data_IF_348244918423
#
_entry.id   IF_348244918423
#
_cell.length_a   1.000
_cell.length_b   1.000
_cell.length_c   1.000
_cell.angle_alpha   90.00
_cell.angle_beta   90.00
_cell.angle_gamma   90.00
#
_symmetry.space_group_name_H-M   'P 1'
#
loop_
_entity.id
_entity.type
_entity.pdbx_description
1 polymer ?
#
# COMPACT_ATOMS: atom_id res chain seq x y z
N UNK A 1 15.64 -51.69 9.43
CA UNK A 1 14.25 -51.99 8.72
C UNK A 1 14.30 -50.41 8.50
N UNK A 2 14.81 -50.28 7.01
CA UNK A 2 13.88 -50.35 5.56
C UNK A 2 12.58 -49.82 5.80
N UNK A 3 12.60 -48.78 5.16
CA UNK A 3 12.29 -47.99 3.72
C UNK A 3 12.42 -46.48 3.98
N UNK A 4 13.37 -45.90 2.94
CA UNK A 4 13.68 -45.91 1.91
C UNK A 4 12.21 -45.80 0.73
N UNK A 5 11.87 -44.74 0.13
CA UNK A 5 10.96 -44.25 -0.81
C UNK A 5 10.93 -42.50 -1.06
N UNK A 6 12.29 -42.85 -1.72
CA UNK A 6 11.95 -41.78 -2.85
C UNK A 6 11.11 -41.53 -3.81
N UNK A 7 10.23 -40.67 -3.78
CA UNK A 7 9.12 -39.89 -4.79
C UNK A 7 10.12 -38.84 -5.76
N UNK A 8 11.38 -38.94 -6.43
CA UNK A 8 11.24 -38.54 -7.98
C UNK A 8 10.72 -39.22 -9.18
N UNK A 9 9.93 -38.50 -9.65
CA UNK A 9 9.44 -38.58 -11.15
C UNK A 9 8.74 -38.20 -11.24
N UNK A 10 8.35 -37.17 -12.32
CA UNK A 10 9.53 -36.59 -13.89
C UNK A 10 8.91 -35.93 -14.65
N UNK A 11 9.44 -34.99 -15.17
CA UNK A 11 9.37 -34.55 -16.56
C UNK A 11 8.18 -33.87 -17.10
N UNK A 12 8.36 -32.95 -17.54
CA UNK A 12 7.79 -32.08 -18.53
C UNK A 12 9.06 -31.06 -18.93
N UNK A 13 9.98 -30.99 -20.05
CA UNK A 13 9.76 -30.92 -21.25
C UNK A 13 8.87 -29.53 -21.23
N UNK A 14 9.95 -28.66 -22.32
CA UNK A 14 11.09 -28.90 -23.29
C UNK A 14 11.67 -27.47 -23.79
N UNK A 15 12.71 -27.24 -24.32
CA UNK A 15 13.31 -26.58 -25.31
C UNK A 15 12.92 -25.16 -25.71
N UNK A 16 13.71 -24.23 -25.60
CA UNK A 16 14.81 -23.75 -26.49
C UNK A 16 14.10 -23.61 -27.83
N UNK A 17 13.66 -22.33 -28.72
CA UNK A 17 13.86 -21.83 -29.83
C UNK A 17 14.16 -20.29 -29.82
N UNK A 18 15.05 -19.85 -30.14
CA UNK A 18 15.14 -18.53 -30.74
C UNK A 18 14.80 -18.02 -31.84
N UNK A 19 14.47 -16.66 -32.60
CA UNK A 19 14.76 -16.07 -33.71
C UNK A 19 14.46 -15.00 -33.92
N UNK A 20 15.01 -13.76 -33.70
CA UNK A 20 15.46 -12.91 -34.52
C UNK A 20 15.21 -12.83 -35.70
N UNK A 21 14.45 -12.94 -37.13
CA UNK A 21 14.86 -11.39 -37.66
C UNK A 21 14.04 -10.77 -38.54
N UNK A 22 14.13 -9.51 -38.54
CA UNK A 22 14.16 -9.13 -40.12
C UNK A 22 14.13 -7.49 -39.85
N UNK A 23 15.45 -6.37 -39.71
CA UNK A 23 15.04 -5.47 -40.33
C UNK A 23 14.08 -4.98 -41.48
N UNK A 24 13.44 -4.18 -41.58
CA UNK A 24 13.13 -3.50 -43.21
C UNK A 24 13.39 -2.87 -43.40
N UNK A 25 13.91 -2.38 -44.16
CA UNK A 25 14.93 -1.31 -45.07
C UNK A 25 13.53 -0.46 -45.54
N UNK A 26 13.56 0.76 -45.29
CA UNK A 26 12.78 2.16 -45.73
C UNK A 26 12.50 2.27 -47.09
N UNK A 27 11.61 1.92 -47.36
CA UNK A 27 11.43 2.18 -49.11
C UNK A 27 10.23 2.66 -49.00
N UNK A 28 9.84 3.89 -49.65
CA UNK A 28 9.11 4.48 -50.85
C UNK A 28 7.07 4.73 -50.38
N UNK A 29 6.70 5.84 -51.04
CA UNK A 29 6.40 7.37 -50.22
C UNK A 29 4.98 7.20 -50.08
N UNK A 30 4.70 8.59 -49.03
CA UNK A 30 3.96 9.01 -48.54
C UNK A 30 2.47 9.14 -49.93
N UNK A 31 1.57 9.03 -50.12
CA UNK A 31 0.47 9.56 -50.92
C UNK A 31 -0.29 11.18 -49.85
N UNK A 32 0.35 12.17 -50.19
CA UNK A 32 -0.37 12.78 -49.98
C UNK A 32 -1.48 12.98 -50.27
N UNK A 33 -2.69 12.78 -48.99
CA UNK A 33 -4.47 13.03 -49.45
C UNK A 33 -4.52 13.62 -47.85
N UNK A 34 -4.71 14.99 -48.50
CA UNK A 34 -5.71 15.83 -47.62
C UNK A 34 -6.71 16.89 -48.18
N UNK A 35 -7.89 17.29 -47.76
CA UNK A 35 -8.71 16.58 -46.49
C UNK A 35 -10.03 16.34 -47.17
N UNK A 36 -10.78 16.07 -46.27
CA UNK A 36 -12.36 16.34 -46.04
C UNK A 36 -13.07 15.25 -45.75
N UNK A 37 -13.42 15.37 -44.79
CA UNK A 37 -14.26 14.65 -44.27
C UNK A 37 -14.50 15.22 -42.34
N UNK A 38 -15.90 16.22 -42.71
CA UNK A 38 -16.44 16.82 -41.64
C UNK A 38 -16.72 15.33 -41.17
N UNK A 39 -16.20 15.20 -39.98
CA UNK A 39 -16.44 14.33 -39.12
C UNK A 39 -17.08 15.18 -37.64
N UNK A 40 -18.07 15.30 -37.26
CA UNK A 40 -18.04 15.78 -35.71
C UNK A 40 -17.19 15.07 -34.44
N UNK A 41 -15.85 15.92 -34.39
CA UNK A 41 -15.32 15.20 -33.24
C UNK A 41 -16.37 14.50 -32.35
N UNK A 42 -16.16 13.72 -31.86
CA UNK A 42 -17.16 12.77 -30.63
C UNK A 42 -16.78 13.53 -29.47
N UNK A 43 -17.53 14.35 -29.24
CA UNK A 43 -17.86 15.55 -27.82
C UNK A 43 -16.73 14.40 -26.82
N UNK A 44 -15.88 14.80 -26.26
CA UNK A 44 -15.36 14.09 -25.52
C UNK A 44 -15.84 14.16 -23.75
N UNK A 45 -16.87 13.83 -23.65
CA UNK A 45 -17.41 14.10 -22.10
C UNK A 45 -16.23 14.50 -21.06
N UNK A 46 -16.51 15.41 -20.54
CA UNK A 46 -15.09 16.01 -19.19
C UNK A 46 -14.83 14.75 -18.63
N UNK A 47 -13.86 13.99 -18.49
CA UNK A 47 -13.35 13.06 -17.53
C UNK A 47 -14.05 12.73 -15.96
N UNK A 48 -15.17 11.29 -16.27
CA UNK A 48 -15.99 11.12 -15.16
C UNK A 48 -15.06 11.51 -14.01
N UNK A 49 -16.06 12.66 -12.89
CA UNK A 49 -15.04 13.25 -11.59
C UNK A 49 -14.63 12.24 -11.21
N UNK A 50 -13.16 12.24 -11.07
CA UNK A 50 -12.08 11.65 -10.56
C UNK A 50 -12.56 12.04 -8.89
N UNK A 51 -12.82 10.82 -8.77
CA UNK A 51 -12.90 10.55 -6.99
C UNK A 51 -11.85 11.52 -6.32
N UNK A 52 -11.81 12.21 -5.27
CA UNK A 52 -10.49 12.73 -4.95
C UNK A 52 -9.87 11.73 -4.29
N UNK A 53 -8.33 11.47 -4.59
CA UNK A 53 -7.54 10.44 -4.24
C UNK A 53 -7.69 11.12 -2.83
N UNK A 54 -7.85 9.60 -1.63
CA UNK A 54 -7.56 10.09 -0.35
C UNK A 54 -6.45 10.33 0.17
N UNK A 55 -6.32 11.52 0.91
CA UNK A 55 -5.50 12.15 1.72
C UNK A 55 -4.21 11.35 2.10
N UNK A 56 -3.02 11.76 1.43
CA UNK A 56 -1.83 10.73 2.08
C UNK A 56 -1.61 10.64 3.48
N UNK A 57 -0.99 9.77 4.12
CA UNK A 57 -0.59 10.21 4.97
C UNK A 57 0.83 10.62 5.00
N UNK A 58 0.79 11.95 6.29
CA UNK A 58 2.50 12.15 6.48
C UNK A 58 3.18 11.75 7.76
N UNK A 59 4.06 11.55 8.10
CA UNK A 59 4.72 11.77 8.96
C UNK A 59 4.58 12.72 10.33
N UNK A 60 3.90 13.31 10.29
CA UNK A 60 3.57 14.93 10.99
C UNK A 60 2.33 14.88 11.52
N UNK A 61 1.88 13.82 10.19
CA UNK A 61 0.00 13.21 11.01
C UNK A 61 0.42 12.05 11.92
N UNK A 62 1.17 11.28 12.05
CA UNK A 62 1.38 10.51 12.85
C UNK A 62 2.21 11.42 14.35
N UNK A 63 2.57 12.55 14.57
CA UNK A 63 3.07 12.65 15.69
C UNK A 63 2.75 12.90 16.66
N UNK A 64 3.41 12.63 18.46
CA UNK A 64 2.44 13.41 19.30
C UNK A 64 2.02 11.41 19.77
N UNK A 65 1.21 11.60 20.88
CA UNK A 65 0.80 10.68 21.71
C UNK A 65 -0.46 9.87 21.13
N UNK A 66 -0.78 8.87 21.38
CA UNK A 66 -1.76 7.88 20.96
C UNK A 66 -1.58 6.82 21.80
N UNK A 67 -3.34 6.69 21.98
CA UNK A 67 -3.80 5.55 23.19
C UNK A 67 -4.29 4.39 22.45
N UNK A 68 -4.09 3.12 22.38
CA UNK A 68 -5.01 2.05 21.73
C UNK A 68 -6.07 2.24 22.36
N UNK A 69 -7.18 1.70 21.66
CA UNK A 69 -8.34 1.59 21.38
C UNK A 69 -9.16 0.18 21.51
N UNK A 70 -9.95 -0.53 22.13
CA UNK A 70 -10.28 -1.78 22.49
C UNK A 70 -12.03 -1.42 22.18
N UNK A 71 -12.70 -2.51 21.34
CA UNK A 71 -14.35 -2.23 21.75
C UNK A 71 -15.22 -1.49 22.66
N UNK A 72 -14.18 -1.95 24.08
CA UNK A 72 -14.36 -1.47 25.30
C UNK A 72 -14.21 -0.37 25.83
N UNK A 73 -13.27 0.59 24.83
CA UNK A 73 -12.95 1.89 25.58
C UNK A 73 -11.07 1.76 25.28
N UNK A 74 -10.48 2.44 25.72
CA UNK A 74 -8.96 2.83 25.73
C UNK A 74 -8.50 1.68 26.69
N UNK A 75 -7.23 1.03 26.24
CA UNK A 75 -6.63 0.55 27.01
C UNK A 75 -5.33 1.00 27.60
N UNK A 76 -4.73 0.31 28.56
CA UNK A 76 -3.29 0.39 29.17
C UNK A 76 -2.26 0.90 27.95
N UNK A 77 -2.12 0.63 26.89
CA UNK A 77 -1.16 0.40 25.73
C UNK A 77 -1.52 1.93 25.21
N UNK A 78 -0.13 2.55 25.37
CA UNK A 78 -0.16 4.11 24.16
C UNK A 78 1.18 3.68 23.60
N UNK A 79 1.45 4.76 22.44
CA UNK A 79 2.14 5.35 21.94
C UNK A 79 2.53 6.74 21.95
N UNK A 80 3.94 7.01 21.95
CA UNK A 80 4.13 7.91 21.04
C UNK A 80 5.17 8.04 19.77
N UNK A 81 4.95 9.15 18.85
CA UNK A 81 5.64 9.23 17.54
C UNK A 81 6.22 9.84 17.93
N UNK A 82 7.55 10.66 17.71
CA UNK A 82 8.81 11.65 17.80
C UNK A 82 9.23 11.19 16.17
N UNK A 83 9.25 11.80 15.46
CA UNK A 83 9.74 12.07 14.28
C UNK A 83 9.54 10.17 13.14
N UNK A 84 10.31 9.58 12.91
CA UNK A 84 11.04 8.60 12.41
C UNK A 84 10.76 7.51 13.72
N UNK A 85 10.66 7.83 14.67
CA UNK A 85 10.72 7.00 15.89
C UNK A 85 8.96 6.90 16.63
N UNK A 86 8.72 5.49 17.05
CA UNK A 86 7.72 5.14 17.79
C UNK A 86 7.67 4.75 18.74
N UNK A 87 7.72 5.10 20.21
CA UNK A 87 7.57 4.02 21.35
C UNK A 87 6.37 3.90 21.79
N UNK A 88 6.06 2.55 22.10
CA UNK A 88 5.15 1.73 22.91
C UNK A 88 5.47 1.42 24.47
N UNK A 89 4.25 2.06 24.81
CA UNK A 89 3.92 1.78 26.71
C UNK A 89 2.79 0.82 26.77
N UNK A 90 3.06 0.34 27.93
CA UNK A 90 1.79 -0.89 28.28
C UNK A 90 2.14 -0.30 30.09
N UNK A 91 1.18 0.74 30.33
CA UNK A 91 1.14 1.14 31.40
C UNK A 91 1.78 2.41 31.23
N UNK A 92 2.77 2.82 32.50
CA UNK A 92 3.33 3.46 32.11
C UNK A 92 5.01 3.14 31.47
N UNK A 93 5.36 1.54 31.71
CA UNK A 93 6.37 1.33 31.15
C UNK A 93 6.57 1.12 29.45
N UNK A 94 7.92 1.83 29.10
CA UNK A 94 8.46 0.89 27.27
C UNK A 94 8.32 -0.22 27.16
N UNK A 95 7.57 -0.22 26.41
CA UNK A 95 7.24 -2.16 25.55
C UNK A 95 8.16 -2.32 24.75
N UNK A 96 8.43 -0.88 23.76
CA UNK A 96 9.05 -1.29 22.09
C UNK A 96 9.68 0.31 21.92
N UNK A 97 10.64 0.02 21.16
CA UNK A 97 10.76 1.50 20.33
C UNK A 97 11.06 1.23 19.16
N UNK A 98 10.91 1.98 18.17
CA UNK A 98 10.88 1.20 16.45
C UNK A 98 11.30 2.32 15.66
N UNK A 99 11.68 2.26 14.50
CA UNK A 99 11.24 2.83 13.09
C UNK A 99 9.81 3.26 12.65
N UNK A 100 9.14 4.04 12.17
CA UNK A 100 8.15 4.36 11.73
C UNK A 100 8.78 4.92 10.36
N UNK A 101 8.01 4.08 9.40
CA UNK A 101 7.80 4.70 7.82
C UNK A 101 6.75 5.15 7.15
N UNK A 102 6.28 6.35 6.77
CA UNK A 102 5.55 6.28 5.62
C UNK A 102 5.21 6.47 4.33
N UNK A 103 4.28 5.75 3.61
CA UNK A 103 4.43 6.09 2.12
C UNK A 103 2.78 5.58 2.03
N UNK A 104 2.57 7.16 1.67
CA UNK A 104 1.02 7.25 1.12
C UNK A 104 0.42 6.36 2.06
N UNK A 105 -0.89 5.46 1.59
CA UNK A 105 -1.65 5.15 2.77
C UNK A 105 -1.05 4.20 3.74
N UNK A 106 0.00 3.36 3.32
CA UNK A 106 1.01 2.77 4.31
C UNK A 106 1.88 3.07 5.43
N UNK A 107 1.80 2.42 6.34
CA UNK A 107 2.98 2.51 7.60
C UNK A 107 3.44 1.23 7.69
N UNK A 108 4.74 1.74 8.03
CA UNK A 108 5.72 0.90 8.67
C UNK A 108 6.11 0.67 9.99
N UNK A 109 5.60 0.25 10.67
CA UNK A 109 5.74 0.03 12.31
C UNK A 109 6.48 -1.62 12.86
N UNK A 110 7.05 -1.05 13.87
CA UNK A 110 7.70 -2.82 14.07
C UNK A 110 7.85 -4.04 13.32
N UNK A 111 8.58 -3.46 12.40
CA UNK A 111 9.09 -4.76 11.05
C UNK A 111 7.52 -4.83 9.88
N UNK A 112 6.20 -4.92 10.50
CA UNK A 112 5.14 -4.99 10.17
C UNK A 112 4.68 -3.87 9.06
N UNK A 113 3.56 -4.12 8.32
CA UNK A 113 3.03 -2.88 7.02
C UNK A 113 1.58 -2.86 7.66
N UNK A 114 1.12 -1.82 7.73
CA UNK A 114 0.05 -1.82 8.14
C UNK A 114 -0.74 -0.89 6.81
N UNK A 115 -2.36 -1.19 6.30
CA UNK A 115 -2.77 0.28 5.42
C UNK A 115 -3.30 0.97 7.04
N UNK A 116 -2.81 2.39 6.65
CA UNK A 116 -3.09 3.45 7.50
C UNK A 116 -4.59 4.57 7.62
N UNK A 117 -5.37 4.60 7.90
CA UNK A 117 -6.71 5.57 7.77
C UNK A 117 -6.73 6.54 8.71
N UNK A 118 -6.79 7.46 8.60
CA UNK A 118 -7.31 8.72 10.22
C UNK A 118 -8.29 9.09 9.84
N UNK A 119 -9.15 9.00 10.57
CA UNK A 119 -10.64 9.52 10.82
C UNK A 119 -10.81 10.45 11.85
N UNK A 120 -10.25 11.89 11.91
CA UNK A 120 -10.24 12.93 12.99
C UNK A 120 -8.72 12.45 13.87
N UNK A 121 -9.11 12.29 14.92
CA UNK A 121 -8.25 12.05 15.86
C UNK A 121 -8.18 10.50 16.33
N UNK A 122 -8.72 9.62 15.34
CA UNK A 122 -8.26 8.16 15.20
C UNK A 122 -7.49 7.95 13.98
N UNK A 123 -6.52 6.86 14.55
CA UNK A 123 -6.04 6.19 13.27
C UNK A 123 -6.33 4.50 13.21
N UNK A 124 -6.71 4.06 12.25
CA UNK A 124 -6.80 2.88 11.76
C UNK A 124 -5.91 2.03 11.49
N UNK A 125 -4.91 1.30 11.80
CA UNK A 125 -4.18 0.44 11.14
C UNK A 125 -4.65 -1.00 10.69
N UNK A 126 -4.42 -1.36 9.57
CA UNK A 126 -5.11 -3.04 9.11
C UNK A 126 -3.85 -3.47 8.61
N UNK A 127 -3.57 -4.52 8.81
CA UNK A 127 -2.77 -5.56 8.53
C UNK A 127 -3.69 -7.02 8.07
N UNK A 128 -2.86 -8.12 7.83
CA UNK A 128 -3.62 -9.60 7.85
C UNK A 128 -3.62 -10.44 8.71
N UNK A 129 -3.34 -9.49 10.46
CA UNK A 129 -3.92 -10.31 11.59
C UNK A 129 -5.55 -9.43 11.96
N UNK A 130 -5.57 -8.38 11.98
CA UNK A 130 -6.72 -7.68 11.94
C UNK A 130 -6.26 -6.03 11.69
N UNK A 131 -7.55 -5.26 12.37
CA UNK A 131 -7.75 -3.64 12.78
C UNK A 131 -6.92 -3.59 14.17
N UNK A 132 -5.84 -2.48 14.05
CA UNK A 132 -5.70 -1.88 15.37
C UNK A 132 -6.39 -0.30 14.75
N UNK A 133 -6.75 0.09 16.16
CA UNK A 133 -7.21 1.33 16.68
C UNK A 133 -6.40 1.90 17.65
N UNK A 134 -5.91 3.40 17.11
CA UNK A 134 -5.14 4.13 18.31
C UNK A 134 -5.96 5.60 18.27
N UNK A 135 -6.25 6.74 19.09
CA UNK A 135 -7.06 7.57 19.33
C UNK A 135 -5.82 8.72 19.82
N UNK A 136 -6.43 9.95 19.61
CA UNK A 136 -5.33 11.12 20.65
C UNK A 136 -5.06 11.42 21.95
N UNK A 137 -6.63 10.93 22.53
CA UNK A 137 -7.30 10.48 23.54
C UNK A 137 -8.05 9.54 23.90
N UNK A 138 -8.50 8.73 25.59
CA UNK A 138 -9.29 7.62 25.34
C UNK A 138 -10.55 8.41 25.51
N UNK A 139 -11.30 9.39 25.19
CA UNK A 139 -12.42 10.12 25.08
C UNK A 139 -12.48 9.88 23.74
N UNK A 140 -11.53 10.09 22.61
CA UNK A 140 -11.39 10.08 21.29
C UNK A 140 -11.46 8.38 20.97
N UNK A 141 -11.67 7.36 21.59
CA UNK A 141 -12.01 5.78 21.09
C UNK A 141 -13.54 5.81 20.84
N UNK A 142 -13.68 5.25 19.64
CA UNK A 142 -14.78 5.02 19.01
C UNK A 142 -15.41 4.05 19.23
#
# INVERSE_FOLDING_TARGET
MRHLLLLALLLGACADAPDEPATADPGAPSPLVTPETDQPSPEVAPPENLAAAPPLLSLEDLGGDWVFCSGDGALDEAATVEGAEMRTYLHDRPALVTSVKVSGDTVLFDGRTYRAARDGEALRLEDDLGTSVYARSAEACP
#
